data_IF_290752268272
#
_entry.id   IF_290752268272
#
_cell.length_a   1.000
_cell.length_b   1.000
_cell.length_c   1.000
_cell.angle_alpha   90.00
_cell.angle_beta   90.00
_cell.angle_gamma   90.00
#
_symmetry.space_group_name_H-M   'P 1'
#
loop_
_entity.id
_entity.type
_entity.pdbx_description
1 polymer ?
#
# COMPACT_ATOMS: atom_id res chain seq x y z
N UNK A 1 -6.87 7.09 8.40
CA UNK A 1 -5.77 8.99 8.14
C UNK A 1 -6.74 9.84 7.57
N UNK A 2 -7.33 9.15 6.46
CA UNK A 2 -7.53 10.26 5.51
C UNK A 2 -8.81 11.51 5.90
N UNK A 3 -9.75 10.44 6.23
CA UNK A 3 -11.27 11.14 6.48
C UNK A 3 -11.19 12.24 7.85
N UNK A 4 -10.01 12.06 9.01
CA UNK A 4 -10.02 12.85 9.99
C UNK A 4 -9.48 14.25 9.50
N UNK A 5 -8.68 14.11 8.79
CA UNK A 5 -7.82 15.00 7.70
C UNK A 5 -8.69 15.97 6.65
N UNK A 6 -8.98 15.03 6.30
CA UNK A 6 -10.00 15.81 5.42
C UNK A 6 -11.46 17.24 6.26
N UNK A 7 -11.64 15.99 7.17
CA UNK A 7 -12.31 17.15 8.10
C UNK A 7 -12.55 18.06 9.02
N UNK A 8 -11.04 17.84 9.53
CA UNK A 8 -9.84 18.90 10.05
C UNK A 8 -9.47 20.00 9.20
N UNK A 9 -9.82 19.84 7.68
CA UNK A 9 -9.54 21.10 6.31
C UNK A 9 -10.25 21.82 6.07
N UNK A 10 -11.81 21.15 6.56
CA UNK A 10 -12.83 21.52 6.56
C UNK A 10 -13.30 22.70 7.35
N UNK A 11 -12.76 22.07 8.34
CA UNK A 11 -13.14 23.37 9.95
C UNK A 11 -12.05 24.53 9.44
N UNK A 12 -10.87 24.35 9.12
CA UNK A 12 -9.54 25.29 8.63
C UNK A 12 -9.96 26.07 7.79
N UNK A 13 -10.75 25.70 6.79
CA UNK A 13 -11.55 26.58 5.29
C UNK A 13 -12.59 27.49 6.04
N UNK A 14 -13.20 26.74 6.47
CA UNK A 14 -14.12 27.38 7.22
C UNK A 14 -15.78 27.03 6.77
N UNK A 15 -15.39 25.81 6.13
CA UNK A 15 -16.38 25.36 5.56
C UNK A 15 -17.95 24.24 6.42
N UNK A 16 -16.86 24.66 7.97
CA UNK A 16 -17.94 24.03 8.92
C UNK A 16 -17.25 24.29 10.24
N UNK A 17 -18.12 24.41 10.74
CA UNK A 17 -18.10 25.77 12.50
C UNK A 17 -18.35 24.60 13.43
N UNK A 18 -16.90 24.13 14.25
CA UNK A 18 -17.08 23.54 15.10
C UNK A 18 -16.15 24.21 16.50
N UNK A 19 -17.09 24.61 16.96
CA UNK A 19 -17.04 26.03 18.08
C UNK A 19 -16.08 24.95 18.98
N UNK A 20 -16.39 23.96 19.38
CA UNK A 20 -15.15 22.64 20.75
C UNK A 20 -13.67 22.36 20.35
N UNK A 21 -13.51 22.10 18.96
CA UNK A 21 -12.45 22.16 18.06
C UNK A 21 -11.04 22.72 17.97
N UNK A 22 -9.93 22.51 18.49
CA UNK A 22 -8.91 23.51 18.67
C UNK A 22 -7.98 22.65 17.61
N UNK A 23 -7.24 23.33 16.51
CA UNK A 23 -6.71 22.32 15.53
C UNK A 23 -5.35 23.09 15.92
N UNK A 24 -4.10 22.12 16.08
CA UNK A 24 -2.88 23.06 16.15
C UNK A 24 -2.43 21.92 15.02
N UNK A 25 -1.43 22.83 13.72
CA UNK A 25 -0.80 21.49 13.16
C UNK A 25 0.64 22.00 12.69
N UNK A 26 1.57 21.80 13.32
CA UNK A 26 2.72 22.06 13.40
C UNK A 26 3.11 21.45 11.48
N UNK A 27 4.18 22.40 11.03
CA UNK A 27 4.22 21.62 9.45
C UNK A 27 4.80 23.53 8.64
N UNK A 28 5.71 22.82 7.46
CA UNK A 28 6.50 23.70 6.65
C UNK A 28 5.38 24.03 6.01
N UNK A 29 5.60 25.52 5.22
CA UNK A 29 4.29 25.60 4.25
C UNK A 29 4.47 25.33 2.89
N UNK A 30 5.70 25.34 2.54
CA UNK A 30 6.05 24.46 1.35
C UNK A 30 7.01 23.82 1.49
N UNK A 31 7.42 22.93 0.31
CA UNK A 31 8.52 21.84 0.65
C UNK A 31 10.13 22.46 0.23
N UNK A 32 10.13 24.25 -0.32
CA UNK A 32 11.57 24.32 -0.63
C UNK A 32 11.95 24.91 0.95
N UNK A 33 11.11 25.12 2.16
CA UNK A 33 11.86 25.45 3.21
C UNK A 33 12.28 24.10 4.00
N UNK A 34 12.38 22.75 3.40
CA UNK A 34 13.18 21.55 3.89
C UNK A 34 14.61 21.83 4.11
N UNK A 35 15.31 22.68 2.91
CA UNK A 35 16.46 23.01 2.60
C UNK A 35 16.98 23.88 3.98
N UNK A 36 15.94 25.01 4.54
CA UNK A 36 16.24 25.68 5.50
C UNK A 36 16.05 25.24 6.93
N UNK A 37 17.38 25.48 7.49
CA UNK A 37 17.30 24.85 8.49
C UNK A 37 16.70 26.17 9.86
N UNK A 38 16.24 26.78 9.55
CA UNK A 38 15.33 28.35 10.05
C UNK A 38 14.27 27.89 10.70
N UNK A 39 14.11 27.25 9.45
CA UNK A 39 12.55 27.12 9.25
C UNK A 39 11.39 25.90 10.09
N UNK A 40 12.72 24.99 10.68
CA UNK A 40 12.14 23.56 10.48
C UNK A 40 11.54 24.03 12.11
N UNK A 41 11.84 24.50 12.92
CA UNK A 41 10.86 25.31 14.02
C UNK A 41 9.37 25.11 13.82
N UNK A 42 8.74 25.45 12.75
CA UNK A 42 7.62 25.71 12.27
C UNK A 42 7.11 23.92 12.28
N UNK A 43 7.57 23.24 12.04
CA UNK A 43 6.86 21.46 12.16
C UNK A 43 7.21 20.77 12.78
N UNK A 44 8.60 21.27 14.04
CA UNK A 44 8.85 20.76 15.07
C UNK A 44 9.33 21.82 16.43
N UNK A 45 8.41 22.61 16.88
CA UNK A 45 8.87 23.56 18.13
C UNK A 45 9.44 22.80 19.58
N UNK A 46 9.56 21.69 19.33
CA UNK A 46 10.94 20.85 20.63
C UNK A 46 11.87 20.82 19.94
N UNK A 47 12.35 21.05 18.23
CA UNK A 47 13.49 20.93 17.79
C UNK A 47 14.50 21.59 19.10
N UNK A 48 15.79 20.67 19.34
CA UNK A 48 16.74 21.02 20.39
C UNK A 48 16.10 20.76 21.75
N UNK A 49 15.28 20.35 21.90
CA UNK A 49 14.22 19.83 23.19
C UNK A 49 14.35 18.20 22.93
N UNK A 50 14.24 17.61 22.26
CA UNK A 50 13.65 16.47 21.95
C UNK A 50 14.70 15.36 20.96
N UNK A 51 14.50 16.44 20.06
CA UNK A 51 15.39 16.06 18.85
C UNK A 51 16.38 16.89 18.70
N UNK A 52 17.90 16.50 17.90
CA UNK A 52 18.80 18.02 17.56
C UNK A 52 18.68 18.14 16.37
N UNK A 53 19.11 19.49 15.57
CA UNK A 53 18.98 19.75 14.34
C UNK A 53 20.09 18.84 13.34
N UNK A 54 20.99 18.43 14.19
CA UNK A 54 21.75 17.31 13.31
C UNK A 54 21.00 16.28 12.87
N UNK A 55 19.78 15.69 13.67
CA UNK A 55 19.02 14.55 13.02
C UNK A 55 18.20 14.77 12.08
N UNK A 56 18.02 16.01 12.33
CA UNK A 56 17.03 16.57 11.13
C UNK A 56 17.72 16.64 9.73
N UNK A 57 19.11 17.42 9.75
CA UNK A 57 20.00 17.50 8.98
C UNK A 57 20.09 16.29 8.17
N UNK A 58 20.45 15.47 8.93
CA UNK A 58 20.61 13.48 8.54
C UNK A 58 19.37 13.24 7.74
N UNK A 59 18.32 13.46 8.21
CA UNK A 59 16.54 12.86 7.32
C UNK A 59 16.73 14.11 6.70
N UNK A 60 17.01 15.20 6.30
CA UNK A 60 17.00 15.95 4.86
C UNK A 60 17.94 15.12 3.63
N UNK A 61 19.20 14.86 4.39
CA UNK A 61 20.47 13.74 3.32
C UNK A 61 20.02 12.61 2.87
N UNK A 62 19.07 12.21 3.70
CA UNK A 62 18.58 10.66 3.63
C UNK A 62 17.58 10.84 2.45
N UNK A 63 16.43 12.20 2.41
CA UNK A 63 15.38 12.61 1.83
C UNK A 63 15.83 12.75 0.42
N UNK A 64 16.93 13.76 0.74
CA UNK A 64 17.43 13.68 -1.06
C UNK A 64 18.41 12.50 -1.82
N UNK A 65 19.43 11.86 -1.10
CA UNK A 65 19.70 10.41 -2.24
C UNK A 65 19.06 9.12 -1.94
N UNK A 66 17.67 9.29 -1.38
CA UNK A 66 17.34 8.41 -1.03
C UNK A 66 15.53 8.51 -1.33
N UNK A 67 15.06 8.25 -2.66
CA UNK A 67 13.48 8.69 -3.11
C UNK A 67 12.32 7.71 -2.14
N UNK A 68 13.01 6.66 -2.04
CA UNK A 68 11.51 5.69 -1.23
C UNK A 68 11.20 5.95 -0.07
N UNK A 69 12.46 6.80 0.78
CA UNK A 69 12.16 7.11 2.37
C UNK A 69 11.74 8.62 2.36
N UNK A 70 11.56 9.38 0.90
CA UNK A 70 11.41 10.71 1.02
C UNK A 70 10.70 11.39 1.02
N UNK A 71 9.24 10.29 0.74
CA UNK A 71 8.38 10.80 1.61
C UNK A 71 7.70 10.92 2.74
N UNK A 72 7.96 9.73 3.13
CA UNK A 72 7.63 9.34 4.69
C UNK A 72 8.36 10.07 5.63
N UNK A 73 9.88 11.11 5.58
CA UNK A 73 10.22 12.19 5.89
C UNK A 73 9.81 13.20 6.01
N UNK A 74 9.35 13.70 4.91
CA UNK A 74 8.62 15.00 4.39
C UNK A 74 7.36 14.78 5.29
N UNK A 75 6.52 13.73 5.18
CA UNK A 75 5.32 13.91 6.06
C UNK A 75 5.31 14.05 7.50
N UNK A 76 6.55 12.88 7.83
CA UNK A 76 6.69 12.48 9.45
C UNK A 76 7.74 13.71 10.50
N UNK A 77 8.93 14.11 9.25
CA UNK A 77 9.21 15.64 10.14
C UNK A 77 8.84 16.80 9.75
N UNK A 78 8.28 17.10 8.55
CA UNK A 78 8.06 18.09 8.15
C UNK A 78 6.64 18.59 8.11
N UNK A 79 5.73 17.63 8.31
CA UNK A 79 4.37 17.63 8.15
C UNK A 79 3.61 18.40 6.80
N UNK A 80 4.39 18.08 5.76
CA UNK A 80 4.17 18.42 4.38
C UNK A 80 3.51 17.54 3.76
N UNK A 81 2.21 17.29 3.16
CA UNK A 81 1.84 16.38 3.12
C UNK A 81 1.75 15.78 1.56
N UNK A 82 2.23 14.83 1.76
CA UNK A 82 2.74 14.27 -0.10
C UNK A 82 1.42 13.44 -0.19
N UNK A 83 1.27 13.67 -1.34
CA UNK A 83 0.14 13.32 -2.23
C UNK A 83 0.31 12.43 -3.09
N UNK A 84 0.10 11.04 -2.92
CA UNK A 84 0.75 9.81 -3.46
C UNK A 84 0.91 8.48 -2.43
N UNK A 85 0.57 7.04 -3.29
CA UNK A 85 1.18 6.31 -2.71
C UNK A 85 2.60 5.98 -2.66
N UNK A 86 3.26 6.07 -1.51
CA UNK A 86 4.69 5.49 -1.25
C UNK A 86 4.66 3.90 -2.17
N UNK A 87 4.95 3.94 -3.14
CA UNK A 87 4.97 2.16 -3.30
C UNK A 87 6.27 1.90 -3.07
N UNK A 88 6.74 0.57 -2.59
CA UNK A 88 7.84 0.08 -2.57
C UNK A 88 8.62 0.42 -3.44
N UNK A 89 8.50 -0.45 -4.54
CA UNK A 89 8.89 -0.19 -5.91
C UNK A 89 8.32 1.02 -7.30
N UNK A 90 9.26 1.47 -7.83
CA UNK A 90 9.01 2.53 -8.89
C UNK A 90 8.54 1.97 -9.77
N UNK A 91 7.96 2.42 -10.74
CA UNK A 91 7.37 1.82 -11.72
C UNK A 91 7.96 1.76 -12.66
N UNK A 92 9.51 1.76 -12.92
CA UNK A 92 10.29 1.57 -13.99
C UNK A 92 10.70 0.26 -13.39
N UNK A 93 10.94 -0.06 -11.75
CA UNK A 93 11.63 -0.85 -11.47
C UNK A 93 10.09 -2.32 -11.79
N UNK A 94 9.14 -1.64 -11.80
CA UNK A 94 8.21 -2.84 -12.27
C UNK A 94 7.91 -3.39 -12.87
N UNK A 95 8.44 -2.57 -14.41
CA UNK A 95 8.62 -2.86 -16.08
C UNK A 95 8.64 -4.48 -16.26
N UNK A 96 10.05 -4.29 -16.02
CA UNK A 96 10.77 -5.59 -16.44
C UNK A 96 9.93 -6.95 -16.14
N UNK A 97 9.34 -6.69 -14.68
CA UNK A 97 8.99 -8.17 -14.02
C UNK A 97 7.19 -8.34 -14.47
N UNK A 98 7.08 -7.27 -15.24
CA UNK A 98 5.77 -7.65 -16.15
C UNK A 98 5.44 -8.33 -17.31
N UNK A 99 6.61 -9.81 -17.53
CA UNK A 99 6.69 -10.58 -18.91
C UNK A 99 5.63 -11.41 -18.48
N UNK A 100 5.10 -11.37 -19.17
CA UNK A 100 3.87 -12.78 -19.49
C UNK A 100 4.67 -14.10 -19.32
N UNK A 101 4.43 -15.11 -18.34
CA UNK A 101 5.04 -16.52 -17.78
C UNK A 101 4.67 -17.20 -18.11
N UNK A 102 4.19 -18.48 -18.51
CA UNK A 102 3.71 -19.78 -18.41
C UNK A 102 4.68 -20.26 -17.43
N UNK A 103 3.65 -20.76 -16.12
CA UNK A 103 4.16 -21.75 -15.38
C UNK A 103 3.32 -23.26 -15.40
N UNK A 104 2.72 -23.37 -15.99
CA UNK A 104 1.94 -24.70 -16.00
C UNK A 104 3.00 -26.31 -15.68
N UNK A 105 2.49 -27.09 -14.73
CA UNK A 105 2.84 -27.92 -14.18
C UNK A 105 4.49 -27.51 -13.17
N UNK A 106 4.70 -26.41 -13.11
CA UNK A 106 5.73 -25.95 -11.73
C UNK A 106 5.76 -26.66 -10.74
N UNK A 107 7.25 -26.62 -10.14
CA UNK A 107 6.67 -26.38 -8.60
C UNK A 107 6.35 -25.10 -7.97
N UNK A 108 6.05 -24.95 -6.98
CA UNK A 108 5.81 -23.42 -6.06
C UNK A 108 5.23 -23.87 -4.99
N UNK A 109 5.88 -22.73 -4.32
CA UNK A 109 5.30 -22.50 -2.88
C UNK A 109 4.05 -21.61 -2.91
N UNK A 110 2.89 -21.12 -2.32
CA UNK A 110 2.02 -21.07 -1.88
C UNK A 110 1.65 -20.36 -0.80
N UNK A 111 1.41 -18.99 -0.63
CA UNK A 111 1.78 -17.86 0.61
C UNK A 111 -0.23 -17.28 0.95
N UNK A 112 -0.37 -17.40 1.38
CA UNK A 112 -1.65 -16.53 1.97
C UNK A 112 -1.40 -15.19 3.05
N UNK A 113 -2.30 -14.77 2.68
CA UNK A 113 -2.54 -13.87 3.11
C UNK A 113 -4.39 -13.19 3.54
N UNK A 114 -5.05 -14.12 4.91
CA UNK A 114 -6.18 -14.40 5.00
C UNK A 114 -7.07 -13.16 5.58
N UNK A 115 -7.58 -12.33 4.93
CA UNK A 115 -8.64 -11.29 5.38
C UNK A 115 -9.13 -11.16 6.59
N UNK A 116 -9.40 -10.21 7.15
CA UNK A 116 -10.42 -10.00 8.59
C UNK A 116 -11.48 -9.07 7.90
N UNK A 117 -13.08 -9.18 7.83
CA UNK A 117 -13.66 -8.14 7.60
C UNK A 117 -13.67 -7.64 5.94
N UNK A 118 -13.80 -6.51 5.68
CA UNK A 118 -13.62 -5.92 4.39
C UNK A 118 -12.17 -5.78 3.85
N UNK A 119 -11.39 -6.52 3.78
CA UNK A 119 -9.88 -6.61 3.27
C UNK A 119 -9.84 -7.71 2.02
N UNK A 120 -8.70 -7.93 1.19
CA UNK A 120 -8.43 -8.71 0.78
C UNK A 120 -8.41 -9.38 1.20
N UNK A 121 -8.68 -10.80 0.73
CA UNK A 121 -7.81 -12.31 1.07
C UNK A 121 -6.95 -12.62 -0.15
N UNK A 122 -5.47 -12.88 -0.20
CA UNK A 122 -4.83 -13.21 -1.02
C UNK A 122 -3.93 -14.40 -0.90
N UNK A 123 -3.72 -15.24 -2.01
CA UNK A 123 -2.94 -16.22 -2.34
C UNK A 123 -2.28 -15.69 -3.35
N UNK A 124 -0.37 -16.12 -2.95
CA UNK A 124 0.91 -15.87 -3.86
C UNK A 124 1.28 -17.29 -4.11
N UNK A 125 1.47 -17.47 -5.22
CA UNK A 125 2.47 -18.65 -6.08
C UNK A 125 3.59 -17.90 -6.50
N UNK A 126 4.81 -18.67 -5.56
CA UNK A 126 6.26 -17.91 -5.89
C UNK A 126 6.62 -19.85 -7.14
N UNK A 127 7.12 -19.16 -7.78
CA UNK A 127 7.87 -20.57 -8.68
C UNK A 127 9.05 -20.14 -8.56
N UNK A 128 10.08 -21.12 -8.62
CA UNK A 128 11.93 -21.32 -8.88
C UNK A 128 12.05 -21.38 -9.81
N UNK A 129 12.68 -20.41 -10.94
CA UNK A 129 13.05 -20.48 -11.92
C UNK A 129 14.84 -20.75 -11.78
N UNK A 130 14.95 -21.13 -13.27
CA UNK A 130 16.23 -21.87 -13.44
C UNK A 130 17.82 -20.84 -13.58
N UNK A 131 17.32 -19.86 -13.43
CA UNK A 131 18.05 -18.50 -13.67
C UNK A 131 18.50 -18.09 -11.94
N UNK A 132 17.79 -19.03 -11.10
CA UNK A 132 17.88 -18.31 -9.68
C UNK A 132 16.85 -17.34 -9.28
N UNK A 133 15.89 -16.33 -10.14
CA UNK A 133 14.92 -15.72 -9.86
C UNK A 133 13.68 -16.05 -9.72
N UNK A 134 12.86 -15.57 -9.22
CA UNK A 134 11.65 -16.10 -8.71
C UNK A 134 10.17 -15.42 -9.94
N UNK A 135 9.43 -16.17 -10.23
CA UNK A 135 8.28 -16.03 -10.70
C UNK A 135 7.54 -16.09 -9.63
N UNK A 136 6.38 -14.84 -10.00
CA UNK A 136 5.05 -14.28 -8.57
C UNK A 136 3.59 -14.48 -9.67
N UNK A 137 3.06 -15.19 -8.94
CA UNK A 137 1.43 -15.33 -9.32
C UNK A 137 0.71 -14.52 -8.40
N UNK A 138 -0.25 -13.81 -8.23
CA UNK A 138 -1.24 -13.55 -7.31
C UNK A 138 -2.52 -13.90 -7.44
N UNK A 139 -3.57 -14.41 -6.85
CA UNK A 139 -5.11 -14.69 -6.99
C UNK A 139 -5.86 -14.07 -5.58
N UNK A 140 -6.30 -13.26 -6.02
CA UNK A 140 -6.69 -12.46 -4.72
C UNK A 140 -8.55 -12.41 -4.49
N UNK A 141 -8.68 -11.97 -3.19
CA UNK A 141 -10.51 -12.40 -3.55
C UNK A 141 -10.96 -11.11 -2.68
N UNK A 142 -11.93 -10.91 -3.01
CA UNK A 142 -13.09 -9.66 -2.41
C UNK A 142 -14.20 -9.79 -2.64
N UNK A 143 -15.29 -8.95 -2.03
CA UNK A 143 -16.51 -9.35 -1.64
C UNK A 143 -16.99 -7.71 -3.37
N UNK A 144 -18.46 -8.33 -3.55
CA UNK A 144 -19.12 -6.87 -4.48
C UNK A 144 -18.83 -5.57 -3.62
N UNK A 145 -19.26 -6.01 -1.74
CA UNK A 145 -19.63 -5.17 -1.41
C UNK A 145 -17.82 -4.17 -1.05
N UNK A 146 -17.08 -4.91 -0.60
CA UNK A 146 -15.76 -4.33 -0.64
C UNK A 146 -15.56 -3.82 -1.88
N UNK A 147 -15.83 -4.15 -3.31
CA UNK A 147 -15.14 -3.39 -4.28
C UNK A 147 -16.26 -2.06 -4.86
N UNK A 148 -17.35 -1.80 -4.11
CA UNK A 148 -17.66 -0.90 -4.33
C UNK A 148 -17.48 0.56 -3.53
N UNK A 149 -16.98 -0.03 -1.82
CA UNK A 149 -16.42 0.99 -1.26
C UNK A 149 -15.12 1.68 -1.68
N UNK A 150 -14.60 0.74 -2.64
CA UNK A 150 -13.16 1.14 -3.33
C UNK A 150 -13.15 2.78 -3.77
N UNK A 151 -12.14 3.69 -3.92
CA UNK A 151 -12.13 4.82 -4.17
C UNK A 151 -12.51 4.63 -5.82
N UNK A 152 -13.42 4.93 -6.87
CA UNK A 152 -13.34 5.06 -8.05
C UNK A 152 -12.19 5.70 -9.06
N UNK A 153 -11.59 6.77 -8.43
CA UNK A 153 -9.99 6.40 -8.82
C UNK A 153 -9.17 5.04 -9.33
N UNK A 154 -9.49 4.18 -8.29
CA UNK A 154 -9.12 2.84 -8.47
C UNK A 154 -10.01 1.58 -9.47
N UNK A 155 -11.08 1.91 -9.73
CA UNK A 155 -11.81 0.77 -10.46
C UNK A 155 -11.43 0.57 -11.74
N UNK A 156 -11.00 1.43 -12.44
CA UNK A 156 -10.84 0.99 -14.33
C UNK A 156 -9.24 -0.04 -13.55
N UNK A 157 -8.22 -0.39 -12.83
CA UNK A 157 -7.30 -0.95 -12.15
C UNK A 157 -7.57 -2.51 -11.86
N UNK A 158 -9.10 -2.01 -10.49
CA UNK A 158 -9.59 -3.45 -10.51
C UNK A 158 -9.95 -4.24 -11.78
N UNK A 159 -10.77 -3.20 -12.23
CA UNK A 159 -11.52 -3.84 -13.58
C UNK A 159 -10.06 -4.82 -14.17
N UNK A 160 -9.23 -4.12 -14.62
CA UNK A 160 -7.89 -4.73 -14.95
C UNK A 160 -7.54 -5.63 -14.68
N UNK A 161 -7.36 -6.18 -13.12
CA UNK A 161 -7.12 -7.25 -12.50
C UNK A 161 -8.42 -8.53 -12.45
N UNK A 162 -9.77 -8.12 -12.38
CA UNK A 162 -10.59 -9.01 -12.72
C UNK A 162 -10.44 -9.60 -14.25
N UNK A 163 -10.05 -8.51 -15.52
CA UNK A 163 -9.79 -9.29 -16.83
C UNK A 163 -8.84 -10.21 -16.89
N UNK A 164 -7.51 -10.21 -15.84
CA UNK A 164 -6.17 -10.60 -15.69
C UNK A 164 -6.26 -11.88 -14.83
N UNK A 165 -7.86 -12.05 -14.70
CA UNK A 165 -8.25 -13.03 -13.56
C UNK A 165 -6.89 -13.41 -12.14
N UNK A 166 -6.47 -12.27 -11.87
CA UNK A 166 -5.74 -11.66 -10.44
C UNK A 166 -6.61 -11.78 -9.08
N UNK A 167 -7.69 -10.80 -9.95
CA UNK A 167 -8.56 -10.51 -8.92
C UNK A 167 -9.95 -11.32 -9.40
N UNK A 168 -10.31 -12.13 -7.91
CA UNK A 168 -12.15 -12.82 -8.04
C UNK A 168 -12.69 -11.79 -6.94
N UNK A 169 -14.23 -11.68 -7.58
CA UNK A 169 -15.30 -10.48 -7.14
C UNK A 169 -16.06 -12.01 -6.65
N UNK A 170 -16.41 -12.05 -5.33
CA UNK A 170 -17.29 -12.71 -4.66
C UNK A 170 -18.98 -12.55 -4.12
N UNK A 171 -19.42 -13.15 -4.64
CA UNK A 171 -20.78 -12.42 -4.20
C UNK A 171 -21.03 -12.28 -2.28
N UNK A 172 -21.90 -11.23 -2.58
CA UNK A 172 -22.47 -11.04 -1.10
C UNK A 172 -21.69 -9.77 -0.30
N UNK A 173 -21.16 -9.98 0.86
CA UNK A 173 -21.20 -8.70 2.03
C UNK A 173 -19.83 -9.41 2.55
N UNK A 174 -19.45 -10.34 2.84
CA UNK A 174 -18.50 -11.33 3.60
C UNK A 174 -18.05 -12.44 2.89
N UNK A 175 -16.81 -12.65 2.67
CA UNK A 175 -16.43 -13.53 2.50
C UNK A 175 -16.70 -14.78 2.61
N UNK A 176 -17.08 -16.15 1.83
CA UNK A 176 -17.78 -17.48 2.02
C UNK A 176 -15.92 -17.98 1.50
N UNK A 177 -15.38 -18.50 2.84
CA UNK A 177 -14.23 -19.23 2.95
C UNK A 177 -14.23 -20.38 1.82
N UNK A 178 -15.47 -20.92 2.43
CA UNK A 178 -15.11 -22.03 1.51
C UNK A 178 -15.59 -22.04 -0.14
N UNK A 179 -16.28 -20.95 -0.46
CA UNK A 179 -16.06 -20.59 -2.02
C UNK A 179 -15.27 -20.35 -2.41
N UNK A 180 -13.64 -19.64 -1.76
CA UNK A 180 -12.60 -19.32 -2.26
C UNK A 180 -11.64 -20.14 -2.26
N UNK A 181 -11.95 -21.20 -1.34
CA UNK A 181 -10.73 -22.17 -1.26
C UNK A 181 -11.25 -23.46 -2.03
N UNK A 182 -12.42 -23.73 -3.13
CA UNK A 182 -13.22 -24.30 -3.67
C UNK A 182 -12.23 -23.93 -4.71
N UNK A 183 -12.57 -22.38 -5.42
CA UNK A 183 -11.87 -21.71 -6.40
C UNK A 183 -10.11 -22.09 -6.76
N UNK A 184 -9.81 -21.29 -5.53
CA UNK A 184 -8.18 -22.02 -5.74
C UNK A 184 -8.11 -23.20 -5.34
N UNK A 185 -8.06 -24.07 -5.14
CA UNK A 185 -8.04 -25.55 -5.65
C UNK A 185 -8.44 -26.07 -7.29
N UNK A 186 -9.41 -25.25 -7.67
CA UNK A 186 -10.04 -25.37 -9.17
C UNK A 186 -8.52 -24.76 -9.95
N UNK A 187 -8.42 -23.64 -9.47
CA UNK A 187 -7.11 -23.18 -10.20
C UNK A 187 -5.59 -23.67 -9.80
N UNK A 188 -5.76 -24.13 -9.05
CA UNK A 188 -4.23 -25.17 -8.56
C UNK A 188 -4.64 -25.95 -9.43
N UNK A 189 -5.19 -27.37 -9.46
CA UNK A 189 -5.67 -27.80 -10.69
C UNK A 189 -5.73 -27.94 -11.98
N UNK A 190 -5.82 -26.73 -12.46
CA UNK A 190 -6.57 -26.81 -13.90
C UNK A 190 -5.35 -25.97 -14.40
N UNK A 191 -4.37 -25.22 -13.73
CA UNK A 191 -3.22 -24.78 -13.73
C UNK A 191 -1.58 -25.59 -13.81
N UNK A 192 -1.97 -26.98 -13.03
CA UNK A 192 -1.61 -28.05 -12.89
C UNK A 192 0.08 -27.60 -12.04
N UNK A 193 -0.17 -26.75 -11.25
CA UNK A 193 0.35 -25.83 -10.14
C UNK A 193 1.15 -27.25 -9.31
N UNK A 194 2.30 -27.88 -8.72
CA UNK A 194 3.01 -28.78 -7.76
C UNK A 194 3.04 -27.82 -6.44
N UNK A 195 2.26 -27.69 -5.92
CA UNK A 195 2.31 -26.59 -4.23
C UNK A 195 2.97 -28.09 -3.70
N UNK A 196 4.26 -27.12 -3.25
CA UNK A 196 5.51 -28.14 -2.28
C UNK A 196 4.97 -27.98 -1.00
N UNK A 197 4.77 -26.17 -0.65
CA UNK A 197 4.86 -25.79 0.63
C UNK A 197 3.44 -24.82 0.30
N UNK A 198 2.80 -24.66 1.99
CA UNK A 198 2.08 -23.99 2.42
C UNK A 198 2.26 -23.11 3.20
N UNK A 199 2.24 -22.00 3.28
CA UNK A 199 2.75 -20.74 4.33
C UNK A 199 1.62 -19.61 4.26
N UNK A 200 0.67 -19.39 5.78
CA UNK A 200 -0.01 -18.07 5.93
C UNK A 200 0.68 -17.57 7.04
N UNK A 201 0.17 -16.70 7.18
CA UNK A 201 0.19 -15.52 8.56
C UNK A 201 -0.64 -16.53 9.77
N UNK A 202 -0.97 -16.90 10.95
CA UNK A 202 -1.49 -17.48 12.00
C UNK A 202 -2.98 -16.27 12.78
N UNK A 203 -2.56 -14.45 12.07
CA UNK A 203 -2.90 -13.33 12.91
C UNK A 203 -3.71 -13.01 12.27
#
# INVERSE_FOLDING_TARGET
GDSIKMELMKILKGEYNAPHTSIWWYKLDSIDEVGDPAMWLKANPNLEKTVTYETYQLDVEKAEHNPSERNDILAKRFGIPMEGYTYYFTYEETLPQRKKRDYWGMPCALGADLSQGDDFCAFTFMFPLSDGSFGVKVRAYITERTLSKLPQAMHNKYFEFMNEGSLMVMNGTVLDMMEVYEDLDNHIVNSEYDVRCFGYDPY
#
